data_IF_976252161868
#
_entry.id   IF_976252161868
#
_cell.length_a   1.000
_cell.length_b   1.000
_cell.length_c   1.000
_cell.angle_alpha   90.00
_cell.angle_beta   90.00
_cell.angle_gamma   90.00
#
_symmetry.space_group_name_H-M   'P 1'
#
loop_
_entity.id
_entity.type
_entity.pdbx_description
1 polymer ?
#
# COMPACT_ATOMS: atom_id res chain seq x y z
N UNK A 1 6.14 27.71 -39.97
CA UNK A 1 4.52 26.90 -39.90
C UNK A 1 3.38 28.04 -39.28
N UNK A 2 1.98 28.39 -39.66
CA UNK A 2 1.83 29.02 -38.71
C UNK A 2 1.46 28.21 -37.44
N UNK A 3 1.11 28.96 -36.24
CA UNK A 3 1.14 28.43 -34.91
C UNK A 3 -0.01 27.45 -35.03
N UNK A 4 0.13 26.40 -34.06
CA UNK A 4 -1.15 25.69 -33.79
C UNK A 4 -2.30 26.55 -33.43
N UNK A 5 -3.40 26.30 -33.36
CA UNK A 5 -4.40 26.85 -32.79
C UNK A 5 -4.85 26.09 -31.75
N UNK A 6 -4.27 26.56 -30.68
CA UNK A 6 -4.57 26.40 -29.15
C UNK A 6 -6.04 26.12 -28.87
N UNK A 7 -6.86 24.67 -29.11
CA UNK A 7 -7.50 24.35 -28.47
C UNK A 7 -8.47 25.49 -28.13
N UNK A 8 -9.86 26.37 -28.37
CA UNK A 8 -10.28 27.42 -28.06
C UNK A 8 -11.47 27.10 -27.12
N UNK A 9 -11.80 25.69 -26.50
CA UNK A 9 -12.43 25.43 -26.20
C UNK A 9 -11.98 24.77 -24.68
N UNK A 10 -10.62 24.49 -24.64
CA UNK A 10 -10.16 23.93 -23.16
C UNK A 10 -10.45 24.80 -21.94
N UNK A 11 -11.74 24.18 -21.40
CA UNK A 11 -12.48 24.74 -20.14
C UNK A 11 -10.85 24.99 -19.09
N UNK A 12 -10.00 23.77 -18.90
CA UNK A 12 -9.11 24.14 -18.14
C UNK A 12 -7.60 24.64 -18.37
N UNK A 13 -7.96 25.47 -19.10
CA UNK A 13 -6.76 25.89 -19.95
C UNK A 13 -6.54 27.49 -18.69
N UNK A 14 -5.59 27.78 -18.71
CA UNK A 14 -5.17 29.35 -17.50
C UNK A 14 -5.83 29.93 -17.72
N UNK A 15 -6.34 31.06 -19.19
CA UNK A 15 -6.65 31.64 -20.16
C UNK A 15 -8.73 31.64 -19.90
N UNK A 16 -9.25 30.40 -19.71
CA UNK A 16 -10.27 30.43 -19.79
C UNK A 16 -11.33 31.45 -19.09
N UNK A 17 -12.25 32.33 -19.93
CA UNK A 17 -12.98 33.63 -19.41
C UNK A 17 -13.81 33.09 -18.73
N UNK A 18 -13.90 32.18 -17.24
CA UNK A 18 -14.65 32.02 -16.07
C UNK A 18 -14.68 33.19 -15.10
N UNK A 19 -15.64 34.06 -15.25
CA UNK A 19 -15.87 34.77 -13.89
C UNK A 19 -15.13 34.45 -13.14
N UNK A 20 -15.34 34.90 -12.02
CA UNK A 20 -14.12 35.63 -10.70
C UNK A 20 -14.26 34.61 -9.55
N UNK A 21 -15.05 33.31 -10.14
CA UNK A 21 -15.47 32.70 -9.03
C UNK A 21 -14.72 31.21 -9.69
N UNK A 22 -13.84 31.10 -9.47
CA UNK A 22 -12.93 29.51 -9.70
C UNK A 22 -13.78 28.38 -9.73
N UNK A 23 -14.85 28.42 -10.01
CA UNK A 23 -15.66 27.07 -10.06
C UNK A 23 -16.14 26.75 -11.41
N UNK A 24 -16.19 25.47 -11.82
CA UNK A 24 -16.76 24.47 -13.42
C UNK A 24 -18.04 24.08 -12.80
N UNK A 25 -18.97 24.19 -13.66
CA UNK A 25 -19.82 23.56 -13.54
C UNK A 25 -19.80 21.99 -14.06
N UNK A 26 -19.87 21.19 -13.12
CA UNK A 26 -19.37 19.68 -13.17
C UNK A 26 -21.09 18.98 -13.41
N UNK A 27 -21.08 17.78 -13.78
CA UNK A 27 -22.60 16.85 -14.49
C UNK A 27 -21.37 15.80 -13.90
N UNK A 28 -22.56 15.55 -12.77
CA UNK A 28 -22.10 14.15 -12.07
C UNK A 28 -23.09 12.44 -12.08
N UNK A 29 -22.56 11.73 -12.79
CA UNK A 29 -23.61 10.63 -13.37
C UNK A 29 -23.36 9.50 -12.24
N UNK A 30 -24.15 8.32 -11.16
CA UNK A 30 -24.75 8.01 -10.20
C UNK A 30 -24.86 7.10 -10.55
N UNK A 31 -24.17 5.43 -9.86
CA UNK A 31 -25.15 4.48 -10.24
C UNK A 31 -25.91 4.02 -10.41
N UNK A 32 -26.86 4.92 -9.36
CA UNK A 32 -28.28 4.67 -9.44
C UNK A 32 -29.23 5.18 -10.42
N UNK A 33 -28.30 5.71 -11.41
CA UNK A 33 -29.26 6.43 -12.99
C UNK A 33 -29.42 8.04 -12.33
N UNK A 34 -29.33 8.23 -11.28
CA UNK A 34 -29.59 9.85 -11.11
C UNK A 34 -28.25 11.22 -11.42
N UNK A 35 -28.50 12.05 -11.58
CA UNK A 35 -27.68 13.10 -12.51
C UNK A 35 -28.07 14.20 -11.33
N UNK A 36 -26.85 14.68 -11.40
CA UNK A 36 -26.31 15.87 -10.26
C UNK A 36 -25.43 16.71 -11.08
N UNK A 37 -25.91 18.29 -11.30
CA UNK A 37 -25.22 19.03 -11.96
C UNK A 37 -24.59 20.13 -10.38
N UNK A 38 -23.59 20.38 -10.25
CA UNK A 38 -23.11 21.37 -9.20
C UNK A 38 -21.53 22.07 -9.88
N UNK A 39 -21.39 23.11 -9.31
CA UNK A 39 -20.73 24.09 -9.43
C UNK A 39 -19.33 23.60 -8.67
N UNK A 40 -18.36 23.24 -8.62
CA UNK A 40 -17.06 22.53 -8.19
C UNK A 40 -15.76 23.70 -8.59
N UNK A 41 -14.53 23.91 -7.36
CA UNK A 41 -14.01 24.31 -7.12
C UNK A 41 -12.83 23.86 -7.98
N UNK A 42 -12.00 24.29 -9.39
CA UNK A 42 -10.89 23.81 -10.32
C UNK A 42 -9.72 23.56 -9.12
N UNK A 43 -9.38 23.98 -8.11
CA UNK A 43 -8.40 23.58 -7.39
C UNK A 43 -8.63 22.54 -6.29
N UNK A 44 -10.14 21.81 -6.53
CA UNK A 44 -10.50 20.87 -5.55
C UNK A 44 -9.75 19.87 -5.67
N UNK A 45 -9.48 18.69 -4.87
CA UNK A 45 -9.34 17.84 -4.88
C UNK A 45 -10.55 16.71 -5.24
N UNK A 46 -9.97 15.57 -5.83
CA UNK A 46 -11.16 14.68 -6.39
C UNK A 46 -11.88 14.03 -4.91
N UNK A 47 -10.98 14.24 -3.67
CA UNK A 47 -11.29 13.89 -2.47
C UNK A 47 -12.62 14.33 -1.96
N UNK A 48 -12.31 15.91 -2.19
CA UNK A 48 -13.34 17.38 -1.27
C UNK A 48 -14.39 16.93 -2.54
N UNK A 49 -14.50 17.07 -3.95
CA UNK A 49 -15.44 16.94 -5.30
C UNK A 49 -16.55 15.34 -4.55
N UNK A 50 -15.87 14.75 -4.38
CA UNK A 50 -16.97 13.22 -3.58
C UNK A 50 -17.44 13.64 -2.44
N UNK A 51 -16.88 14.52 -1.24
CA UNK A 51 -17.55 14.87 -0.24
C UNK A 51 -18.82 15.95 -0.14
N UNK A 52 -18.71 16.72 -1.35
CA UNK A 52 -19.58 17.70 -1.66
C UNK A 52 -20.84 17.04 -3.03
N UNK A 53 -20.26 16.29 -3.48
CA UNK A 53 -21.12 15.22 -4.14
C UNK A 53 -22.17 14.70 -3.55
N UNK A 54 -21.41 13.67 -2.21
CA UNK A 54 -22.26 12.82 -0.98
C UNK A 54 -23.17 13.60 -0.67
N UNK A 55 -23.25 15.14 0.22
CA UNK A 55 -23.75 15.71 0.34
C UNK A 55 -25.18 16.53 -0.41
N UNK A 56 -24.67 17.03 -1.09
CA UNK A 56 -25.72 17.19 -2.43
C UNK A 56 -26.80 15.84 -3.09
N UNK A 57 -26.30 14.97 -2.38
CA UNK A 57 -26.73 13.64 -3.09
C UNK A 57 -27.91 12.94 -1.97
N UNK A 58 -27.52 13.45 -0.88
CA UNK A 58 -28.94 13.31 0.22
C UNK A 58 -29.79 13.47 -0.11
N UNK A 59 -30.10 15.02 -0.76
CA UNK A 59 -31.66 15.19 -0.92
C UNK A 59 -32.30 15.08 -2.64
N UNK A 60 -31.48 13.48 -3.06
CA UNK A 60 -31.95 13.18 -4.48
C UNK A 60 -32.68 11.79 -3.93
N UNK A 61 -33.82 11.28 -4.85
CA UNK A 61 -33.87 10.17 -4.41
C UNK A 61 -33.00 8.96 -4.64
N UNK A 62 -33.11 7.80 -4.08
CA UNK A 62 -32.35 6.62 -4.04
C UNK A 62 -31.09 6.62 -3.30
N UNK A 63 -30.75 7.77 -2.79
CA UNK A 63 -29.50 7.86 -2.00
C UNK A 63 -29.26 6.42 -1.02
N UNK A 64 -30.34 6.27 -0.66
CA UNK A 64 -29.71 4.69 0.02
C UNK A 64 -29.25 3.74 -0.25
N UNK A 65 -29.43 4.07 -2.09
CA UNK A 65 -28.52 2.55 -2.51
C UNK A 65 -27.37 2.51 -2.85
N UNK A 66 -26.81 4.01 -2.39
CA UNK A 66 -25.58 4.39 -3.00
C UNK A 66 -24.37 3.63 -2.28
N UNK A 67 -25.13 3.80 -0.94
CA UNK A 67 -24.14 2.55 -0.05
C UNK A 67 -22.70 3.93 0.85
N UNK A 68 -21.67 3.58 1.27
CA UNK A 68 -20.62 4.28 1.63
C UNK A 68 -19.39 4.83 0.63
N UNK A 69 -19.13 6.01 0.92
CA UNK A 69 -18.63 7.06 0.02
C UNK A 69 -17.35 6.20 -0.63
N UNK A 70 -16.56 5.74 0.75
CA UNK A 70 -15.59 5.31 0.11
C UNK A 70 -15.24 3.86 -0.48
N UNK A 71 -16.34 2.88 -1.07
CA UNK A 71 -16.74 1.94 -1.90
C UNK A 71 -16.74 2.56 -3.27
N UNK A 72 -16.74 4.44 -3.56
CA UNK A 72 -16.29 4.41 -4.69
C UNK A 72 -15.71 5.54 -5.44
N UNK A 73 -15.47 5.26 -6.51
CA UNK A 73 -14.37 6.19 -7.17
C UNK A 73 -15.02 6.84 -8.64
N UNK A 74 -14.48 7.73 -9.21
CA UNK A 74 -14.65 8.86 -10.50
C UNK A 74 -13.86 8.10 -11.36
N UNK A 75 -15.06 8.08 -12.42
CA UNK A 75 -14.14 7.55 -14.25
C UNK A 75 -14.67 8.83 -14.86
N UNK A 76 -13.73 9.39 -15.85
CA UNK A 76 -13.71 10.60 -16.69
C UNK A 76 -13.56 10.30 -17.80
N UNK A 77 -13.69 10.79 -19.18
CA UNK A 77 -12.99 10.44 -19.99
C UNK A 77 -11.59 11.42 -20.33
N UNK A 78 -10.83 10.99 -20.25
CA UNK A 78 -9.87 12.06 -20.73
C UNK A 78 -9.44 12.71 -21.91
N UNK A 79 -8.25 13.51 -21.79
CA UNK A 79 -8.04 13.99 -23.22
C UNK A 79 -7.48 13.47 -24.51
N UNK A 80 -6.92 12.05 -23.94
CA UNK A 80 -6.85 11.33 -25.09
C UNK A 80 -7.94 10.36 -25.41
N UNK A 81 -9.41 10.35 -25.31
CA UNK A 81 -10.93 9.70 -25.29
C UNK A 81 -10.41 8.59 -24.68
N UNK A 82 -9.55 8.17 -23.32
CA UNK A 82 -10.08 6.99 -23.02
C UNK A 82 -10.85 7.07 -21.42
N UNK A 83 -11.17 5.81 -20.45
CA UNK A 83 -12.20 5.82 -19.33
C UNK A 83 -11.04 5.66 -18.39
N UNK A 84 -11.00 7.11 -18.12
CA UNK A 84 -9.63 7.00 -16.74
C UNK A 84 -10.62 6.92 -15.50
N UNK A 85 -10.35 5.77 -14.17
CA UNK A 85 -10.36 5.87 -13.23
C UNK A 85 -9.78 6.28 -12.61
N UNK A 86 -10.00 7.44 -11.54
CA UNK A 86 -9.61 8.65 -10.73
C UNK A 86 -9.47 7.90 -9.34
N UNK A 87 -8.21 7.10 -9.18
CA UNK A 87 -7.87 6.25 -8.15
C UNK A 87 -7.20 6.62 -6.48
N UNK A 88 -6.38 8.25 -7.36
CA UNK A 88 -5.94 9.16 -6.61
C UNK A 88 -6.50 10.13 -6.33
N UNK A 89 -7.39 10.24 -5.35
CA UNK A 89 -8.14 11.07 -4.68
C UNK A 89 -7.43 12.55 -4.45
N UNK A 90 -6.58 12.63 -4.27
CA UNK A 90 -5.17 13.43 -3.96
C UNK A 90 -5.68 14.99 -5.06
N UNK A 91 -5.29 14.17 -5.92
CA UNK A 91 -5.41 15.26 -7.44
C UNK A 91 -6.37 16.19 -7.50
N UNK A 92 -5.70 17.43 -8.19
CA UNK A 92 -6.87 18.55 -8.52
C UNK A 92 -7.86 18.06 -9.70
N UNK A 93 -9.12 19.09 -9.22
CA UNK A 93 -9.96 18.72 -10.63
C UNK A 93 -9.04 19.53 -12.28
N UNK A 94 -8.69 20.83 -11.76
CA UNK A 94 -7.77 21.23 -13.05
C UNK A 94 -6.48 20.39 -13.41
N UNK A 95 -5.97 19.46 -12.63
CA UNK A 95 -5.08 18.31 -12.76
C UNK A 95 -5.22 17.30 -13.67
N UNK A 96 -6.70 16.75 -13.12
CA UNK A 96 -7.05 15.56 -14.12
C UNK A 96 -7.46 15.96 -15.86
N UNK A 97 -8.03 16.99 -15.78
CA UNK A 97 -8.53 17.77 -16.77
C UNK A 97 -9.09 16.80 -17.98
N UNK A 98 -10.48 16.35 -17.08
CA UNK A 98 -11.51 15.73 -18.24
C UNK A 98 -11.41 16.47 -19.39
N UNK A 99 -12.28 15.50 -20.44
CA UNK A 99 -12.23 16.06 -22.13
C UNK A 99 -13.66 16.94 -22.03
N UNK A 100 -14.72 16.58 -21.13
CA UNK A 100 -15.92 17.40 -20.76
C UNK A 100 -16.01 17.00 -18.85
N UNK A 101 -16.85 18.21 -18.70
CA UNK A 101 -17.07 18.52 -16.78
C UNK A 101 -17.62 17.03 -16.65
N UNK A 102 -17.58 16.31 -17.11
CA UNK A 102 -18.22 15.21 -16.70
C UNK A 102 -17.73 14.16 -15.52
N UNK A 103 -17.86 13.76 -14.68
CA UNK A 103 -17.54 12.99 -13.75
C UNK A 103 -18.88 11.76 -13.36
N UNK A 104 -18.49 10.39 -13.58
CA UNK A 104 -19.56 9.45 -13.66
C UNK A 104 -18.53 8.14 -11.87
N UNK A 105 -19.41 8.30 -11.32
CA UNK A 105 -19.34 7.74 -9.69
C UNK A 105 -19.49 6.04 -10.51
N UNK A 106 -18.32 5.15 -10.16
CA UNK A 106 -18.42 3.69 -10.27
C UNK A 106 -17.94 3.12 -9.16
N UNK A 107 -18.70 1.68 -8.21
CA UNK A 107 -18.01 1.39 -7.86
C UNK A 107 -16.49 0.97 -7.75
N UNK A 108 -15.43 1.01 -6.82
CA UNK A 108 -14.15 0.51 -6.66
C UNK A 108 -13.98 -0.99 -6.90
N UNK A 109 -13.19 -1.06 -7.97
CA UNK A 109 -12.88 -2.53 -8.36
C UNK A 109 -12.05 -3.12 -7.19
N UNK A 110 -12.12 -3.04 -5.87
CA UNK A 110 -11.92 -3.33 -4.76
C UNK A 110 -12.12 -5.13 -4.54
N UNK A 111 -13.48 -5.41 -5.54
CA UNK A 111 -13.96 -6.67 -5.29
C UNK A 111 -13.05 -7.95 -6.51
N UNK A 112 -12.66 -7.52 -7.28
CA UNK A 112 -11.00 -8.05 -8.08
C UNK A 112 -10.11 -8.64 -7.48
N UNK A 113 -9.46 -7.79 -6.65
CA UNK A 113 -8.41 -8.00 -6.01
C UNK A 113 -9.09 -8.96 -4.44
N UNK A 114 -9.82 -8.42 -3.75
CA UNK A 114 -10.80 -9.23 -2.97
C UNK A 114 -11.06 -10.78 -3.26
N UNK A 115 -11.76 -10.51 -4.63
CA UNK A 115 -12.33 -11.98 -5.26
C UNK A 115 -11.04 -12.93 -5.16
N UNK A 116 -9.78 -12.34 -5.64
CA UNK A 116 -8.70 -13.26 -5.87
C UNK A 116 -7.89 -13.84 -4.61
N UNK A 117 -7.98 -13.01 -3.84
CA UNK A 117 -7.78 -13.21 -2.57
C UNK A 117 -8.66 -14.14 -1.63
N UNK A 118 -10.10 -14.09 -1.67
CA UNK A 118 -10.93 -14.86 -1.31
C UNK A 118 -10.62 -16.41 -2.04
N UNK A 119 -10.27 -16.30 -3.36
CA UNK A 119 -10.11 -17.43 -4.17
C UNK A 119 -9.14 -17.94 -3.63
N UNK A 120 -7.61 -17.83 -3.22
CA UNK A 120 -6.59 -18.22 -2.69
C UNK A 120 -7.06 -18.62 -1.27
N UNK A 121 -7.21 -17.93 -0.11
CA UNK A 121 -7.63 -18.37 0.68
C UNK A 121 -8.61 -19.57 1.12
N UNK A 122 -9.73 -19.71 -0.31
CA UNK A 122 -10.42 -20.69 -0.11
C UNK A 122 -10.00 -21.79 -0.90
N UNK A 123 -8.67 -22.02 -1.86
CA UNK A 123 -7.62 -23.16 -1.93
C UNK A 123 -6.96 -23.73 -1.03
N UNK A 124 -6.21 -22.72 -0.10
CA UNK A 124 -5.84 -23.02 1.33
C UNK A 124 -6.29 -23.69 2.26
N UNK A 125 -7.37 -23.41 2.28
CA UNK A 125 -8.54 -23.55 3.08
C UNK A 125 -9.51 -25.00 2.83
N UNK A 126 -9.38 -25.31 1.25
CA UNK A 126 -9.85 -26.24 1.01
C UNK A 126 -11.71 -26.02 0.73
N UNK A 127 -11.92 -24.94 1.18
CA UNK A 127 -13.43 -24.34 0.91
C UNK A 127 -13.52 -23.07 0.51
N UNK A 128 -14.68 -22.83 -0.65
CA UNK A 128 -15.12 -21.39 -1.05
C UNK A 128 -15.59 -20.92 0.10
N UNK A 129 -14.99 -19.39 0.07
CA UNK A 129 -15.58 -18.54 1.50
C UNK A 129 -17.29 -18.11 1.24
N UNK A 130 -17.95 -18.18 -0.10
CA UNK A 130 -19.20 -17.58 -0.86
C UNK A 130 -19.93 -18.97 0.73
N UNK A 131 -19.68 -20.26 0.70
CA UNK A 131 -20.35 -20.98 1.41
C UNK A 131 -20.19 -20.32 2.60
N UNK A 132 -18.98 -19.79 3.25
CA UNK A 132 -19.66 -19.82 4.67
C UNK A 132 -19.94 -18.26 5.05
N UNK A 133 -20.13 -17.65 4.11
CA UNK A 133 -20.94 -16.30 3.99
C UNK A 133 -22.62 -16.64 3.93
N UNK A 134 -23.16 -17.50 3.11
CA UNK A 134 -24.18 -18.09 2.82
C UNK A 134 -24.68 -18.63 4.43
N UNK A 135 -23.71 -19.46 5.38
CA UNK A 135 -24.26 -19.81 6.89
C UNK A 135 -25.45 -18.31 7.72
N UNK A 136 -26.36 -18.82 7.57
CA UNK A 136 -27.02 -17.83 8.50
C UNK A 136 -26.91 -18.47 10.06
N UNK A 137 -26.49 -19.38 10.89
CA UNK A 137 -26.20 -18.94 12.26
C UNK A 137 -25.44 -18.15 12.32
N UNK A 138 -25.92 -17.67 13.70
CA UNK A 138 -25.64 -16.41 14.44
C UNK A 138 -24.18 -16.73 15.28
N UNK A 139 -24.22 -18.13 15.91
CA UNK A 139 -22.66 -17.91 16.46
C UNK A 139 -21.30 -17.94 15.50
N UNK A 140 -21.71 -18.63 14.06
CA UNK A 140 -20.61 -18.78 13.11
C UNK A 140 -20.56 -17.12 12.97
N UNK A 141 -21.47 -16.23 12.78
CA UNK A 141 -21.58 -14.91 12.40
C UNK A 141 -20.43 -14.13 13.24
N UNK A 142 -21.26 -14.34 14.88
CA UNK A 142 -20.19 -13.51 16.09
C UNK A 142 -18.88 -13.99 16.40
N UNK A 143 -18.37 -15.60 15.96
CA UNK A 143 -16.93 -16.03 15.76
C UNK A 143 -15.99 -15.50 14.70
N UNK A 144 -16.65 -15.36 13.72
CA UNK A 144 -16.33 -14.36 12.28
C UNK A 144 -15.32 -12.74 12.73
N UNK A 145 -16.77 -12.46 13.07
CA UNK A 145 -16.48 -10.95 13.29
C UNK A 145 -15.86 -10.89 14.47
N UNK A 146 -15.36 -11.86 15.77
CA UNK A 146 -14.72 -11.56 16.97
C UNK A 146 -13.37 -11.79 16.01
N UNK A 147 -13.23 -12.81 15.46
CA UNK A 147 -11.79 -13.45 14.78
C UNK A 147 -11.13 -12.39 13.60
N UNK A 148 -11.89 -11.42 13.18
CA UNK A 148 -11.57 -10.87 12.23
C UNK A 148 -11.12 -9.57 13.44
N UNK A 149 -11.63 -9.00 14.38
CA UNK A 149 -11.00 -8.12 15.42
C UNK A 149 -9.85 -8.22 15.95
N UNK A 150 -10.02 -9.51 16.10
CA UNK A 150 -8.18 -10.13 17.04
C UNK A 150 -7.51 -9.79 15.59
N UNK A 151 -7.62 -10.31 14.39
CA UNK A 151 -6.71 -9.56 13.17
C UNK A 151 -6.06 -8.42 13.26
N UNK A 152 -7.11 -7.95 12.88
CA UNK A 152 -7.31 -6.25 13.11
C UNK A 152 -5.94 -5.46 14.02
N UNK A 153 -6.38 -5.95 15.87
CA UNK A 153 -5.45 -6.01 16.34
C UNK A 153 -4.07 -6.29 16.44
N UNK A 154 -4.07 -7.55 15.94
CA UNK A 154 -2.62 -8.25 16.09
C UNK A 154 -1.55 -7.48 14.58
N UNK A 155 -2.94 -7.06 13.39
CA UNK A 155 -1.83 -6.36 12.30
C UNK A 155 -1.49 -5.08 12.74
N UNK A 156 -2.53 -4.07 13.49
CA UNK A 156 -2.18 -2.93 14.19
C UNK A 156 -0.67 -3.23 14.98
N UNK A 157 -0.44 -4.15 15.81
CA UNK A 157 1.17 -4.12 16.35
C UNK A 157 1.78 -4.56 15.58
N UNK A 158 1.88 -4.96 14.50
CA UNK A 158 2.83 -5.25 13.47
C UNK A 158 3.48 -4.45 13.15
N UNK A 159 2.20 -3.46 12.26
CA UNK A 159 2.74 -1.97 11.50
C UNK A 159 3.17 -1.35 12.95
N UNK A 160 3.14 -1.37 14.07
CA UNK A 160 4.46 -0.81 14.84
C UNK A 160 5.47 -1.11 15.43
N UNK A 161 6.11 -2.41 14.57
CA UNK A 161 6.98 -2.94 15.47
C UNK A 161 8.27 -2.13 14.73
N UNK A 162 9.26 -2.02 15.18
CA UNK A 162 10.40 -2.03 14.70
C UNK A 162 10.68 -3.48 13.64
N UNK A 163 11.74 -2.61 12.57
CA UNK A 163 12.56 -3.82 12.04
C UNK A 163 12.91 -4.81 12.48
N UNK A 164 13.23 -4.78 13.67
CA UNK A 164 13.92 -6.25 14.76
C UNK A 164 12.96 -6.73 14.95
N UNK A 165 11.89 -6.37 15.43
CA UNK A 165 10.44 -7.18 16.37
C UNK A 165 9.94 -7.93 15.14
N UNK A 166 9.83 -7.04 14.51
CA UNK A 166 9.29 -7.93 13.03
C UNK A 166 9.94 -9.07 12.89
N UNK A 167 11.48 -8.97 12.32
CA UNK A 167 12.33 -10.02 11.74
C UNK A 167 11.88 -11.52 13.19
N UNK A 168 12.15 -10.90 14.64
CA UNK A 168 11.90 -11.98 15.69
C UNK A 168 10.77 -12.57 15.59
N UNK A 169 9.59 -11.94 15.10
CA UNK A 169 8.24 -12.25 15.05
C UNK A 169 8.16 -13.38 13.48
N UNK A 170 8.62 -13.17 12.89
CA UNK A 170 8.86 -13.93 11.31
C UNK A 170 9.68 -14.90 11.76
N UNK A 171 11.13 -14.84 12.11
CA UNK A 171 11.66 -16.28 12.30
C UNK A 171 12.31 -16.00 13.82
N UNK A 172 11.78 -16.81 14.53
CA UNK A 172 11.97 -16.80 16.01
C UNK A 172 12.70 -17.76 16.20
N UNK A 173 13.91 -17.71 17.05
CA UNK A 173 15.37 -18.77 17.22
C UNK A 173 14.29 -19.83 17.41
N UNK A 174 14.81 -21.41 17.15
CA UNK A 174 14.70 -22.75 17.42
C UNK A 174 15.75 -22.74 18.98
N UNK A 175 15.51 -22.34 19.81
CA UNK A 175 16.23 -22.39 21.08
C UNK A 175 16.38 -23.59 22.41
N UNK A 176 16.52 -24.48 22.05
CA UNK A 176 15.78 -25.82 23.26
C UNK A 176 16.18 -25.50 24.52
N UNK A 177 15.30 -25.65 25.37
CA UNK A 177 15.49 -25.31 26.94
C UNK A 177 16.37 -26.26 27.63
N UNK A 178 17.72 -26.23 27.82
CA UNK A 178 18.45 -27.79 28.46
C UNK A 178 19.90 -26.88 28.77
N UNK A 179 20.41 -27.23 29.61
CA UNK A 179 21.91 -27.17 29.99
C UNK A 179 23.01 -28.16 29.16
N UNK A 180 23.92 -27.55 28.79
CA UNK A 180 25.06 -27.80 27.64
C UNK A 180 25.73 -29.14 28.29
N UNK A 181 24.84 -29.76 29.17
CA UNK A 181 26.33 -30.59 29.74
C UNK A 181 26.46 -31.91 28.91
N UNK A 182 25.75 -32.02 28.01
CA UNK A 182 25.84 -33.72 27.71
C UNK A 182 26.28 -33.26 26.03
N UNK A 183 26.28 -32.42 25.73
CA UNK A 183 27.18 -31.40 24.54
C UNK A 183 29.12 -31.51 24.73
N UNK A 184 29.22 -31.09 25.96
CA UNK A 184 30.41 -30.87 26.45
C UNK A 184 31.09 -31.73 26.74
N UNK A 185 30.43 -32.89 27.01
CA UNK A 185 31.12 -34.41 26.69
C UNK A 185 31.67 -34.97 25.13
N UNK A 186 30.99 -34.57 24.34
CA UNK A 186 31.21 -34.47 22.74
C UNK A 186 32.00 -33.50 21.60
N UNK A 187 32.18 -32.14 22.71
CA UNK A 187 32.93 -31.22 22.27
C UNK A 187 34.53 -31.65 22.47
N UNK A 188 35.26 -32.13 21.18
CA UNK A 188 36.49 -32.36 21.55
C UNK A 188 37.34 -31.19 21.49
N UNK A 189 38.02 -30.86 22.78
CA UNK A 189 38.75 -29.23 23.03
C UNK A 189 37.76 -28.29 22.65
N UNK A 190 36.49 -28.03 23.84
CA UNK A 190 35.95 -27.17 23.75
C UNK A 190 35.55 -26.49 22.41
N UNK A 191 36.06 -26.64 21.51
CA UNK A 191 35.87 -26.14 19.93
C UNK A 191 34.97 -25.92 18.75
N UNK A 192 34.12 -25.36 18.72
CA UNK A 192 32.89 -25.23 18.02
C UNK A 192 33.65 -25.01 16.45
N UNK A 193 34.00 -26.00 15.52
CA UNK A 193 33.80 -25.39 14.33
C UNK A 193 32.80 -24.97 13.55
N UNK A 194 32.58 -23.89 12.92
CA UNK A 194 31.17 -23.44 12.37
C UNK A 194 31.79 -22.86 10.93
N UNK A 195 31.16 -23.20 9.75
CA UNK A 195 31.39 -23.15 8.33
C UNK A 195 30.07 -21.88 7.85
N UNK A 196 30.51 -20.84 7.27
CA UNK A 196 29.28 -20.14 6.98
C UNK A 196 29.88 -19.69 5.35
N UNK A 197 29.07 -19.92 5.09
CA UNK A 197 28.29 -20.10 3.21
C UNK A 197 28.44 -18.68 2.81
N UNK A 198 28.85 -17.60 2.15
CA UNK A 198 28.52 -16.66 1.11
C UNK A 198 28.56 -16.86 -0.59
N UNK A 199 27.47 -16.39 -1.09
CA UNK A 199 27.41 -16.91 -2.31
C UNK A 199 28.16 -16.44 -3.39
N UNK A 200 29.29 -15.93 -2.92
CA UNK A 200 30.32 -15.47 -3.86
C UNK A 200 31.85 -15.75 -3.33
N UNK A 201 31.78 -16.46 -2.32
CA UNK A 201 33.15 -17.45 -2.47
C UNK A 201 33.39 -18.39 -2.24
N UNK A 202 34.28 -19.44 -2.30
CA UNK A 202 35.01 -20.85 -2.38
C UNK A 202 35.34 -20.95 -0.76
N UNK A 203 34.64 -21.88 -0.16
CA UNK A 203 34.29 -21.81 0.96
C UNK A 203 35.46 -21.56 2.17
N UNK A 204 35.55 -20.59 2.87
CA UNK A 204 35.97 -20.27 4.05
C UNK A 204 35.62 -21.18 5.65
N UNK A 205 36.07 -21.86 6.25
CA UNK A 205 36.11 -22.32 7.18
C UNK A 205 36.82 -21.34 8.77
N UNK A 206 36.62 -21.10 9.24
CA UNK A 206 36.87 -20.44 10.46
C UNK A 206 36.92 -21.23 11.73
N UNK A 207 38.32 -21.40 12.38
CA UNK A 207 38.72 -22.52 13.77
C UNK A 207 38.62 -21.24 14.78
N UNK A 208 37.39 -21.32 15.81
CA UNK A 208 36.96 -19.97 16.71
C UNK A 208 38.05 -21.26 18.03
N UNK A 209 39.44 -20.97 18.24
CA UNK A 209 40.07 -21.31 19.79
C UNK A 209 39.82 -20.17 20.59
N UNK A 210 39.23 -20.20 22.14
CA UNK A 210 39.27 -19.79 23.06
C UNK A 210 40.58 -19.79 23.89
N UNK A 211 41.52 -18.57 23.71
CA UNK A 211 42.78 -17.74 23.90
C UNK A 211 43.38 -17.26 24.02
N UNK A 212 43.45 -15.67 24.22
CA UNK A 212 44.06 -14.39 23.84
C UNK A 212 45.19 -15.17 22.90
N UNK A 213 45.44 -14.53 21.68
CA UNK A 213 46.80 -13.94 20.98
C UNK A 213 46.64 -13.82 19.88
N UNK A 214 46.75 -12.79 19.44
CA UNK A 214 46.81 -12.33 18.04
C UNK A 214 47.03 -13.16 17.01
N UNK A 215 46.70 -13.61 16.04
CA UNK A 215 47.30 -14.39 14.77
C UNK A 215 46.51 -13.35 13.59
N UNK A 216 47.69 -11.96 12.93
CA UNK A 216 47.12 -11.97 11.76
C UNK A 216 47.08 -13.07 10.28
N UNK A 217 46.22 -12.69 10.36
CA UNK A 217 45.51 -12.99 8.88
C UNK A 217 45.94 -12.23 8.04
N UNK A 218 46.66 -12.36 6.94
CA UNK A 218 47.06 -11.21 5.72
C UNK A 218 46.41 -11.30 4.82
N UNK A 219 45.23 -10.89 4.51
CA UNK A 219 44.36 -10.48 2.81
C UNK A 219 44.49 -10.01 2.54
N UNK A 220 45.98 -9.46 1.14
CA UNK A 220 45.75 -8.77 0.09
C UNK A 220 44.80 -9.65 -0.77
N UNK A 221 44.15 -8.26 -0.82
CA UNK A 221 42.68 -8.83 -2.69
C UNK A 221 42.58 -6.94 -2.32
N UNK A 222 43.03 -6.54 -4.03
CA UNK A 222 42.59 -5.38 -4.11
C UNK A 222 41.11 -5.03 -4.94
N UNK A 223 41.10 -3.62 -4.57
CA UNK A 223 39.85 -3.00 -5.47
C UNK A 223 38.87 -2.21 -4.37
N UNK A 224 39.06 -1.02 -3.87
CA UNK A 224 38.44 0.14 -4.05
C UNK A 224 37.33 0.26 -4.85
N UNK A 225 36.22 0.69 -3.84
CA UNK A 225 36.69 2.20 -3.12
C UNK A 225 35.36 2.54 -1.64
N UNK A 226 35.58 3.12 -0.53
CA UNK A 226 34.67 3.92 0.43
C UNK A 226 34.62 5.27 0.16
N UNK A 227 33.91 5.82 -0.06
CA UNK A 227 34.00 7.60 0.02
C UNK A 227 34.25 7.87 1.51
N UNK A 228 35.22 8.25 2.08
CA UNK A 228 34.54 8.89 4.00
C UNK A 228 34.19 10.08 3.44
N UNK A 229 33.76 10.91 4.04
CA UNK A 229 33.25 12.46 4.31
C UNK A 229 33.95 12.74 5.16
N UNK A 230 34.62 13.77 5.48
CA UNK A 230 35.41 14.25 6.74
C UNK A 230 34.53 15.11 7.57
N UNK A 231 33.87 14.59 8.36
CA UNK A 231 33.41 15.53 9.61
C UNK A 231 34.59 16.26 10.63
N UNK A 232 34.49 17.30 10.00
CA UNK A 232 35.11 18.23 10.86
C UNK A 232 34.90 18.58 12.24
N UNK A 233 35.29 18.41 13.29
CA UNK A 233 35.33 19.16 15.13
C UNK A 233 35.93 19.90 14.59
N UNK A 234 35.48 21.36 14.96
CA UNK A 234 36.62 22.25 15.21
C UNK A 234 36.28 22.93 16.35
N UNK A 235 37.21 23.10 17.53
CA UNK A 235 37.04 23.96 19.07
C UNK A 235 36.32 25.35 18.78
N UNK A 236 35.52 26.00 19.17
CA UNK A 236 35.73 27.33 19.01
C UNK A 236 33.93 27.70 19.66
#
# INVERSE_FOLDING_TARGET
>A
MPPAMTDTLDIWAADSQLSDEDCVPVDFLLPTGIYIQMDVPREATIQHIKLLLWKQAQAYPLFSFLGEMESHMFECVNQSAVHEELEDETRRLCDVRPFLPVLKLITRNCGRAERLLDSKIGVLIGKGLHELDALQDQEVKDFRSKMFRISEEKMLRVQMMSWKEWLQSCFSPQLEAGGTEALQERLNEATLKVTMHFDLSQGTSFRGAEGGREAGGCCRGQGSGVSTVPGGRGVG
#
